data_IF_623252221373
#
_entry.id   IF_623252221373
#
_cell.length_a   1.000
_cell.length_b   1.000
_cell.length_c   1.000
_cell.angle_alpha   90.00
_cell.angle_beta   90.00
_cell.angle_gamma   90.00
#
_symmetry.space_group_name_H-M   'P 1'
#
loop_
_entity.id
_entity.type
_entity.pdbx_description
1 polymer ?
#
# COMPACT_ATOMS: atom_id res chain seq x y z
N UNK A 1 -37.55 60.23 17.84
CA UNK A 1 -37.52 58.86 18.51
C UNK A 1 -37.77 57.62 16.97
N UNK A 2 -36.67 56.71 16.81
CA UNK A 2 -35.26 56.35 16.93
C UNK A 2 -34.59 55.49 16.08
N UNK A 3 -33.65 55.71 15.74
CA UNK A 3 -32.80 54.69 14.76
C UNK A 3 -33.05 53.34 14.69
N UNK A 4 -32.62 52.54 13.48
CA UNK A 4 -32.35 51.05 13.67
C UNK A 4 -31.14 50.68 13.78
N UNK A 5 -31.10 49.22 14.91
CA UNK A 5 -29.94 48.37 15.15
C UNK A 5 -30.32 47.12 16.06
N UNK A 6 -29.79 46.31 15.65
CA UNK A 6 -28.53 45.34 15.45
C UNK A 6 -28.87 43.96 15.72
N UNK A 7 -28.01 43.63 14.28
CA UNK A 7 -27.89 42.23 14.65
C UNK A 7 -27.15 41.08 16.12
N UNK A 8 -27.28 40.25 16.24
CA UNK A 8 -26.86 39.51 17.42
C UNK A 8 -27.78 38.29 17.76
N UNK A 9 -27.29 37.08 17.42
CA UNK A 9 -25.92 36.63 17.12
C UNK A 9 -26.71 35.00 16.59
N UNK A 10 -25.52 34.71 15.30
CA UNK A 10 -25.66 33.12 15.23
C UNK A 10 -25.04 32.60 16.31
N UNK A 11 -25.80 30.85 16.56
CA UNK A 11 -25.12 30.44 16.81
C UNK A 11 -24.57 29.15 16.52
N UNK A 12 -23.76 28.76 16.11
CA UNK A 12 -22.58 27.90 15.36
C UNK A 12 -23.20 27.45 13.75
N UNK A 13 -22.58 28.28 13.09
CA UNK A 13 -21.35 27.63 12.16
C UNK A 13 -20.81 26.73 13.23
N UNK A 14 -21.66 25.61 12.65
CA UNK A 14 -21.33 23.96 12.25
C UNK A 14 -20.90 24.45 11.17
N UNK A 15 -19.68 24.80 10.90
CA UNK A 15 -18.66 24.69 9.72
C UNK A 15 -18.72 23.19 9.06
N UNK A 16 -19.95 22.90 8.53
CA UNK A 16 -19.62 21.37 7.35
C UNK A 16 -18.20 21.67 6.90
N UNK A 17 -17.26 20.90 7.70
CA UNK A 17 -16.20 20.95 6.92
C UNK A 17 -16.09 19.94 5.90
N UNK A 18 -15.33 20.87 4.44
CA UNK A 18 -15.72 19.98 3.31
C UNK A 18 -15.35 18.34 3.62
N UNK A 19 -16.25 17.61 3.09
CA UNK A 19 -15.52 16.50 3.20
C UNK A 19 -14.11 15.89 2.51
N UNK A 20 -13.22 15.66 3.67
CA UNK A 20 -11.88 15.24 3.17
C UNK A 20 -11.99 14.33 2.29
N UNK A 21 -10.88 14.31 1.01
CA UNK A 21 -10.75 13.13 0.57
C UNK A 21 -11.48 12.70 -0.52
N UNK A 22 -12.33 13.02 -1.40
CA UNK A 22 -13.43 12.82 -2.06
C UNK A 22 -13.08 13.97 -3.21
N UNK A 23 -11.81 13.77 -3.94
CA UNK A 23 -11.81 14.79 -4.87
C UNK A 23 -12.53 14.16 -5.96
N UNK A 24 -14.11 15.23 -6.64
CA UNK A 24 -14.14 14.47 -7.72
C UNK A 24 -13.88 14.99 -8.74
N UNK A 25 -12.12 14.37 -9.28
CA UNK A 25 -11.73 14.61 -10.99
C UNK A 25 -11.51 13.18 -11.58
N UNK A 26 -12.19 12.68 -12.39
CA UNK A 26 -11.31 11.74 -13.67
C UNK A 26 -9.85 11.70 -13.51
N UNK A 27 -8.99 12.41 -13.43
CA UNK A 27 -7.85 12.55 -13.64
C UNK A 27 -7.30 11.75 -11.87
N UNK A 28 -7.91 11.56 -10.87
CA UNK A 28 -7.58 11.26 -9.65
C UNK A 28 -7.97 9.55 -9.78
N UNK A 29 -9.01 9.63 -10.42
CA UNK A 29 -9.99 8.14 -10.69
C UNK A 29 -8.67 7.12 -11.27
N UNK A 30 -7.83 8.09 -12.32
CA UNK A 30 -6.89 7.37 -13.60
C UNK A 30 -5.86 6.72 -12.72
N UNK A 31 -5.26 8.00 -11.86
CA UNK A 31 -4.15 8.14 -11.18
C UNK A 31 -3.93 6.69 -10.42
N UNK A 32 -5.47 6.90 -9.15
CA UNK A 32 -5.40 5.98 -8.32
C UNK A 32 -5.65 4.26 -9.26
N UNK A 33 -6.36 3.83 -10.23
CA UNK A 33 -6.48 2.99 -11.04
C UNK A 33 -4.64 2.65 -11.15
N UNK A 34 -4.14 3.52 -11.90
CA UNK A 34 -2.73 2.89 -12.36
C UNK A 34 -2.08 2.51 -11.58
N UNK A 35 -2.33 3.32 -9.89
CA UNK A 35 -1.55 3.11 -9.08
C UNK A 35 -1.43 1.33 -8.30
N UNK A 36 -3.18 1.48 -8.26
CA UNK A 36 -3.32 -0.07 -8.02
C UNK A 36 -2.75 -0.99 -9.00
N UNK A 37 -3.21 -0.71 -9.67
CA UNK A 37 -2.31 -1.70 -11.27
C UNK A 37 -1.31 -1.83 -10.80
N UNK A 38 -0.52 -0.93 -10.72
CA UNK A 38 1.21 -0.78 -10.60
C UNK A 38 1.50 -1.53 -9.08
N UNK A 39 0.23 -1.93 -7.80
CA UNK A 39 0.83 -2.47 -6.85
C UNK A 39 -0.01 -4.00 -6.88
N UNK A 40 -1.07 -4.31 -7.83
CA UNK A 40 -1.63 -5.82 -8.38
C UNK A 40 -0.83 -6.83 -9.43
N UNK A 41 -0.38 -5.91 -10.34
CA UNK A 41 0.14 -6.55 -11.45
C UNK A 41 1.11 -7.61 -10.73
N UNK A 42 1.84 -6.78 -9.85
CA UNK A 42 3.13 -7.90 -10.07
C UNK A 42 2.59 -9.22 -9.10
N UNK A 43 1.65 -9.20 -7.85
CA UNK A 43 1.53 -10.00 -7.45
C UNK A 43 0.97 -10.97 -8.34
N UNK A 44 -0.68 -10.80 -9.31
CA UNK A 44 -1.27 -11.30 -9.89
C UNK A 44 -0.33 -11.89 -11.12
N UNK A 45 0.88 -11.30 -11.56
CA UNK A 45 1.95 -11.81 -12.49
C UNK A 45 2.51 -12.83 -11.71
N UNK A 46 3.30 -12.55 -10.52
CA UNK A 46 3.83 -13.83 -9.75
C UNK A 46 2.80 -15.14 -9.42
N UNK A 47 1.72 -15.37 -9.30
CA UNK A 47 0.05 -16.15 -9.58
C UNK A 47 0.43 -16.79 -10.67
N UNK A 48 0.42 -16.55 -11.82
CA UNK A 48 0.19 -16.38 -13.27
C UNK A 48 1.45 -17.60 -13.46
N UNK A 49 2.74 -16.45 -12.94
CA UNK A 49 3.94 -17.36 -13.45
C UNK A 49 4.26 -18.64 -13.04
N UNK A 50 4.06 -18.77 -11.34
CA UNK A 50 4.29 -20.13 -10.72
C UNK A 50 3.61 -21.44 -11.61
N UNK A 51 2.44 -21.55 -12.02
CA UNK A 51 1.57 -22.49 -12.33
C UNK A 51 2.72 -22.21 -13.87
N UNK A 52 2.66 -21.27 -14.51
CA UNK A 52 2.95 -21.70 -15.74
C UNK A 52 4.59 -22.43 -15.58
N UNK A 53 5.22 -21.93 -15.13
CA UNK A 53 7.08 -22.69 -14.86
C UNK A 53 6.82 -24.02 -14.42
N UNK A 54 6.02 -24.22 -13.71
CA UNK A 54 5.79 -25.71 -13.19
C UNK A 54 6.04 -27.11 -13.91
N UNK A 55 7.15 -27.67 -13.86
CA UNK A 55 7.27 -28.65 -14.28
C UNK A 55 8.39 -28.26 -15.17
N UNK A 56 8.18 -27.01 -16.24
CA UNK A 56 9.25 -27.19 -17.15
C UNK A 56 10.21 -26.50 -16.70
N UNK A 57 10.09 -25.46 -15.70
CA UNK A 57 11.40 -24.43 -15.31
C UNK A 57 11.32 -24.73 -14.04
N UNK A 58 11.26 -25.31 -12.82
CA UNK A 58 10.86 -25.15 -11.56
C UNK A 58 11.09 -26.58 -11.38
N UNK A 59 12.05 -26.69 -10.77
CA UNK A 59 12.32 -28.84 -10.31
C UNK A 59 12.07 -28.50 -8.72
N UNK A 60 12.23 -29.70 -8.17
CA UNK A 60 12.16 -29.81 -6.42
C UNK A 60 13.40 -29.52 -5.65
N UNK A 61 14.71 -29.30 -6.93
CA UNK A 61 16.00 -29.18 -6.45
C UNK A 61 15.98 -28.11 -6.50
N UNK A 62 15.44 -26.88 -7.25
CA UNK A 62 15.26 -25.19 -6.81
C UNK A 62 14.58 -25.05 -5.98
N UNK A 63 13.49 -25.44 -5.41
CA UNK A 63 12.76 -25.11 -4.01
C UNK A 63 13.63 -25.56 -3.09
N UNK A 64 13.94 -26.34 -3.24
CA UNK A 64 14.84 -27.20 -1.51
C UNK A 64 16.32 -26.04 -2.13
N UNK A 65 16.65 -25.74 -3.35
CA UNK A 65 17.85 -25.16 -3.00
C UNK A 65 17.59 -23.03 -2.39
N UNK A 66 16.31 -23.03 -2.76
CA UNK A 66 15.67 -21.95 -2.63
C UNK A 66 15.39 -21.24 -0.82
N UNK A 67 15.14 -22.53 -0.54
CA UNK A 67 14.33 -22.77 1.02
C UNK A 67 15.93 -22.72 1.61
N UNK A 68 16.67 -23.41 1.52
CA UNK A 68 18.18 -23.79 2.33
C UNK A 68 18.90 -22.41 2.19
N UNK A 69 19.16 -21.93 0.75
CA UNK A 69 19.78 -20.37 0.91
C UNK A 69 19.28 -19.23 1.64
N UNK A 70 17.82 -19.35 1.62
CA UNK A 70 17.13 -18.40 1.93
C UNK A 70 17.47 -18.24 4.14
N UNK A 71 17.23 -19.72 4.12
CA UNK A 71 17.36 -20.29 5.70
C UNK A 71 18.80 -19.36 6.06
N UNK A 72 19.98 -19.92 5.40
CA UNK A 72 21.24 -19.74 5.77
C UNK A 72 21.53 -18.33 5.68
N UNK A 73 21.12 -17.31 4.68
CA UNK A 73 20.81 -15.55 4.78
C UNK A 73 20.02 -15.01 6.20
N UNK A 74 19.07 -15.93 6.06
CA UNK A 74 18.14 -15.29 7.44
C UNK A 74 18.70 -15.51 8.40
N UNK A 75 19.54 -16.74 8.93
CA UNK A 75 20.18 -16.68 10.02
C UNK A 75 21.31 -16.25 10.31
N UNK A 76 22.15 -16.04 8.73
CA UNK A 76 23.38 -15.30 9.00
C UNK A 76 23.21 -13.89 9.55
N UNK A 77 22.09 -13.21 8.91
CA UNK A 77 21.70 -11.58 9.31
C UNK A 77 20.64 -11.99 11.17
N UNK A 78 20.01 -12.69 11.35
CA UNK A 78 19.57 -12.40 12.85
C UNK A 78 20.88 -12.69 13.42
N UNK A 79 21.48 -14.18 13.18
CA UNK A 79 22.80 -14.34 14.24
C UNK A 79 24.12 -13.22 13.87
N UNK A 80 24.18 -13.02 12.68
CA UNK A 80 25.04 -11.78 12.64
C UNK A 80 24.97 -10.63 12.85
N UNK A 81 23.81 -10.01 12.89
CA UNK A 81 23.43 -8.72 13.19
C UNK A 81 23.05 -8.65 14.39
N UNK A 82 22.21 -9.32 14.81
CA UNK A 82 21.96 -9.98 16.52
C UNK A 82 23.17 -9.99 17.43
N UNK A 83 24.28 -10.68 16.85
CA UNK A 83 25.38 -10.86 18.03
C UNK A 83 27.00 -9.49 17.85
N UNK A 84 26.93 -9.50 16.93
CA UNK A 84 27.98 -8.63 16.67
C UNK A 84 27.56 -7.59 16.38
N UNK A 85 26.37 -6.90 15.93
CA UNK A 85 26.48 -5.19 15.67
C UNK A 85 25.01 -4.67 16.64
N UNK A 86 24.65 -5.50 17.82
CA UNK A 86 23.66 -5.40 18.78
C UNK A 86 24.47 -5.60 20.13
#
# INVERSE_FOLDING_TARGET
ETDPSAAGATPAATAALPPGTLGGDKKRSIEQLALLAFIVVPFVALLAAVPLVWGWGVSWLDIGLMVAMYFIGCHGITIGFHRYFT
#
